data_IF_142122658880
#
_entry.id   IF_142122658880
#
_cell.length_a   1.000
_cell.length_b   1.000
_cell.length_c   1.000
_cell.angle_alpha   90.00
_cell.angle_beta   90.00
_cell.angle_gamma   90.00
#
_symmetry.space_group_name_H-M   'P 1'
#
loop_
_entity.id
_entity.type
_entity.pdbx_description
1 polymer ?
#
# COMPACT_ATOMS: atom_id res chain seq x y z
N UNK A 1 1.10 2.89 -5.27
CA UNK A 1 0.86 2.16 -4.24
C UNK A 1 0.11 3.64 -3.14
N UNK A 2 -0.88 3.52 -2.48
CA UNK A 2 -1.51 4.13 -1.49
C UNK A 2 -0.77 5.00 -0.40
N UNK A 3 0.11 3.82 0.37
CA UNK A 3 0.65 3.85 1.21
C UNK A 3 2.26 4.61 0.89
N UNK A 4 2.66 4.93 0.06
CA UNK A 4 3.86 5.57 -0.20
C UNK A 4 3.81 6.72 -0.45
N UNK A 5 2.60 7.28 -0.74
CA UNK A 5 2.03 8.96 -0.99
C UNK A 5 1.19 9.24 0.08
N UNK A 6 0.82 8.47 1.09
CA UNK A 6 0.35 8.58 2.15
C UNK A 6 1.63 9.44 2.93
N UNK A 7 2.85 8.42 2.62
CA UNK A 7 4.16 8.68 3.66
C UNK A 7 4.95 10.34 3.29
N UNK A 8 4.95 10.54 1.90
CA UNK A 8 5.25 11.69 1.19
C UNK A 8 4.34 12.87 1.63
N UNK A 9 3.17 12.58 2.23
CA UNK A 9 1.88 13.42 2.70
C UNK A 9 2.34 13.96 3.72
N UNK A 10 3.02 12.64 4.60
CA UNK A 10 3.83 13.22 6.02
C UNK A 10 4.61 13.34 6.52
N UNK A 11 5.11 13.50 5.19
CA UNK A 11 6.70 14.11 5.37
C UNK A 11 7.66 13.19 5.88
N UNK A 12 7.85 11.83 5.92
CA UNK A 12 8.15 10.91 6.22
C UNK A 12 9.95 10.26 6.67
N UNK A 13 10.46 11.05 4.99
CA UNK A 13 11.33 11.44 4.77
C UNK A 13 11.77 9.28 3.77
N UNK A 14 12.88 10.10 2.96
CA UNK A 14 13.42 9.08 1.88
C UNK A 14 13.65 7.62 2.32
N UNK A 15 13.97 7.39 3.60
CA UNK A 15 14.39 6.00 4.31
C UNK A 15 13.19 5.35 4.51
N UNK A 16 12.33 5.92 5.35
CA UNK A 16 10.76 5.76 5.88
C UNK A 16 10.03 4.98 4.16
N UNK A 17 9.94 6.18 3.55
CA UNK A 17 9.94 5.92 1.99
C UNK A 17 9.96 4.58 1.49
N UNK A 18 11.29 4.55 1.39
CA UNK A 18 11.60 3.26 0.71
C UNK A 18 11.49 2.11 1.45
N UNK A 19 11.53 1.91 2.73
CA UNK A 19 11.61 1.01 3.63
C UNK A 19 9.47 0.43 3.13
N UNK A 20 8.67 1.28 3.26
CA UNK A 20 7.16 1.41 3.13
C UNK A 20 7.37 0.37 1.72
N UNK A 21 8.18 0.90 0.72
CA UNK A 21 7.91 0.25 -1.02
C UNK A 21 8.44 -0.67 -0.93
N UNK A 22 9.57 -1.19 -0.56
CA UNK A 22 10.51 -2.74 -0.13
C UNK A 22 9.45 -3.33 0.37
N UNK A 23 8.48 -3.52 1.37
CA UNK A 23 7.68 -3.87 2.28
C UNK A 23 6.53 -4.51 1.29
N UNK A 24 6.01 -3.55 0.48
CA UNK A 24 4.62 -3.18 -0.05
C UNK A 24 4.69 -3.74 -1.51
N UNK A 25 6.15 -3.96 -1.99
CA UNK A 25 6.33 -4.71 -3.13
C UNK A 25 6.80 -6.67 -2.49
N UNK A 26 7.00 -6.53 -1.86
CA UNK A 26 7.26 -7.96 -1.58
C UNK A 26 5.71 -8.43 -1.06
N UNK A 27 4.55 -7.70 -0.26
CA UNK A 27 3.09 -8.11 -0.13
C UNK A 27 2.63 -8.32 -0.92
N UNK A 28 2.76 -7.42 -2.59
CA UNK A 28 2.55 -7.66 -3.84
C UNK A 28 3.55 -9.10 -4.55
N UNK A 29 4.66 -9.15 -4.49
CA UNK A 29 4.64 -10.64 -4.63
C UNK A 29 4.50 -11.39 -3.99
N UNK A 30 3.93 -11.68 -2.61
CA UNK A 30 3.62 -13.05 -1.89
C UNK A 30 2.15 -13.22 -2.23
N UNK A 31 1.09 -12.28 -2.26
CA UNK A 31 -0.19 -12.10 -3.08
C UNK A 31 0.77 -12.66 -4.44
N UNK A 32 0.85 -12.24 -5.49
CA UNK A 32 0.91 -12.64 -6.27
C UNK A 32 1.35 -14.29 -6.66
N UNK A 33 2.31 -14.60 -6.13
CA UNK A 33 2.71 -15.94 -5.81
C UNK A 33 1.90 -17.19 -5.32
N UNK A 34 0.87 -16.24 -4.66
CA UNK A 34 0.01 -17.20 -3.94
C UNK A 34 -1.64 -17.59 -5.16
N UNK A 35 -1.60 -16.77 -6.07
CA UNK A 35 -2.45 -16.99 -7.23
C UNK A 35 -1.92 -17.05 -8.47
N UNK A 36 -0.87 -17.85 -8.67
CA UNK A 36 -0.11 -18.19 -9.44
C UNK A 36 0.93 -17.08 -10.44
N UNK A 37 1.13 -16.20 -10.08
CA UNK A 37 2.21 -15.35 -10.10
C UNK A 37 3.32 -15.58 -10.69
N UNK A 38 3.97 -15.46 -11.86
CA UNK A 38 5.72 -16.22 -11.99
C UNK A 38 6.10 -14.82 -10.99
N UNK A 39 7.63 -15.11 -10.65
CA UNK A 39 8.09 -14.06 -10.14
C UNK A 39 9.07 -12.70 -11.08
N UNK A 40 9.36 -13.81 -11.97
CA UNK A 40 9.68 -12.77 -13.22
C UNK A 40 8.71 -11.48 -13.98
N UNK A 41 7.58 -11.97 -13.98
CA UNK A 41 6.52 -11.08 -14.34
C UNK A 41 6.01 -10.00 -12.63
N UNK A 42 6.29 -10.46 -11.87
CA UNK A 42 6.06 -9.43 -10.66
C UNK A 42 7.76 -8.92 -10.82
N UNK A 43 8.66 -9.05 -10.79
CA UNK A 43 9.90 -8.15 -10.59
C UNK A 43 10.42 -7.04 -11.88
N UNK A 44 9.41 -7.32 -13.08
CA UNK A 44 9.26 -6.90 -14.18
C UNK A 44 8.25 -5.85 -14.62
N UNK A 45 8.26 -5.51 -15.79
CA UNK A 45 7.92 -3.88 -16.08
C UNK A 45 5.93 -3.67 -15.74
N UNK A 46 5.82 -5.06 -16.04
CA UNK A 46 4.43 -5.35 -15.62
C UNK A 46 3.78 -5.21 -14.11
N UNK A 47 5.18 -5.47 -12.87
CA UNK A 47 4.91 -5.68 -12.17
C UNK A 47 5.74 -4.34 -11.27
N UNK A 48 6.87 -4.66 -10.51
CA UNK A 48 7.58 -3.78 -10.12
C UNK A 48 8.22 -2.41 -11.24
N UNK A 49 7.85 -2.26 -12.78
CA UNK A 49 7.92 -1.29 -12.97
C UNK A 49 6.96 -0.67 -12.88
N UNK A 50 6.24 -1.53 -13.36
CA UNK A 50 4.38 -0.30 -12.91
C UNK A 50 4.16 0.80 -11.36
N UNK A 51 4.45 -0.64 -10.52
CA UNK A 51 4.45 0.06 -9.35
C UNK A 51 5.04 0.64 -8.72
N UNK A 52 6.55 1.57 -8.90
CA UNK A 52 7.56 2.54 -9.25
C UNK A 52 6.88 3.71 -10.28
N UNK A 53 6.00 3.11 -11.70
CA UNK A 53 5.87 4.39 -12.23
C UNK A 53 4.49 4.64 -11.68
N UNK A 54 3.28 4.36 -10.99
CA UNK A 54 2.08 4.32 -10.41
C UNK A 54 2.18 5.39 -9.44
N UNK A 55 3.31 4.51 -8.10
CA UNK A 55 3.29 5.57 -7.15
C UNK A 55 4.24 6.32 -6.66
N UNK A 56 4.89 6.78 -8.10
CA UNK A 56 5.71 8.57 -7.97
C UNK A 56 4.84 9.42 -9.21
N UNK A 57 4.07 9.17 -9.72
CA UNK A 57 3.23 9.86 -10.45
C UNK A 57 2.39 10.49 -10.04
N UNK A 58 2.48 11.99 -9.96
CA UNK A 58 1.06 13.01 -9.83
C UNK A 58 -0.05 12.76 -10.46
N UNK A 59 0.10 12.51 -11.70
CA UNK A 59 -1.14 12.18 -12.90
C UNK A 59 -1.53 10.75 -12.07
N UNK A 60 -1.18 9.97 -11.05
CA UNK A 60 -1.83 8.99 -10.69
C UNK A 60 -2.98 9.41 -9.80
N UNK A 61 -4.07 9.08 -10.03
CA UNK A 61 -5.11 8.89 -9.07
C UNK A 61 -5.31 8.34 -7.40
N UNK A 62 -4.31 7.35 -7.54
CA UNK A 62 -4.11 7.07 -6.03
C UNK A 62 -3.14 7.44 -5.24
N UNK A 63 -1.99 8.32 -6.22
CA UNK A 63 -0.66 8.92 -5.72
C UNK A 63 -1.54 10.68 -5.07
N UNK A 64 -2.47 10.90 -5.77
CA UNK A 64 -2.87 12.27 -5.31
C UNK A 64 -3.87 11.93 -4.05
N UNK A 65 -4.81 11.03 -4.24
CA UNK A 65 -5.40 10.36 -3.27
C UNK A 65 -4.32 9.86 -1.66
N UNK A 66 -3.19 9.60 -1.86
CA UNK A 66 -2.27 9.36 -0.28
C UNK A 66 -1.91 10.63 0.19
N UNK A 67 -1.44 10.97 -0.97
CA UNK A 67 -1.01 12.81 -0.13
C UNK A 67 -2.10 13.83 0.74
N UNK A 68 -3.50 13.36 -0.45
CA UNK A 68 -4.28 14.19 0.47
C UNK A 68 -4.62 13.29 1.95
N UNK A 69 -4.51 11.95 2.14
CA UNK A 69 -4.77 11.72 3.18
C UNK A 69 -4.07 11.77 4.32
N UNK A 70 -2.80 11.90 3.41
CA UNK A 70 -1.14 12.03 4.91
C UNK A 70 -1.21 13.37 5.28
N UNK A 71 -1.32 14.03 4.35
CA UNK A 71 -1.76 15.62 4.62
C UNK A 71 -3.08 16.04 5.40
N UNK A 72 -3.74 14.58 6.09
CA UNK A 72 -4.68 15.42 6.85
C UNK A 72 -6.22 15.64 6.23
N UNK A 73 -6.10 15.78 4.46
CA UNK A 73 -7.12 16.33 3.96
C UNK A 73 -8.23 15.25 3.68
N UNK A 74 -9.42 15.65 3.88
CA UNK A 74 -11.17 14.65 3.26
C UNK A 74 -10.65 14.62 2.30
N UNK A 75 -10.57 13.41 1.42
CA UNK A 75 -10.43 12.83 -0.43
C UNK A 75 -11.92 12.42 -0.32
N UNK A 76 -12.70 13.33 -0.56
CA UNK A 76 -14.67 13.56 -0.78
C UNK A 76 -14.00 12.87 -2.55
N UNK A 77 -15.56 11.40 -2.88
CA UNK A 77 -15.76 10.73 -3.79
C UNK A 77 -15.02 9.61 -4.31
N UNK A 78 -13.41 9.84 -4.11
CA UNK A 78 -12.80 8.89 -4.28
C UNK A 78 -12.35 7.84 -3.41
N UNK A 79 -13.06 7.69 -2.06
CA UNK A 79 -12.68 7.21 -0.64
C UNK A 79 -13.64 5.87 -1.06
N UNK A 80 -14.71 5.68 -1.91
CA UNK A 80 -15.79 4.89 -1.80
C UNK A 80 -14.83 3.24 -2.94
N UNK A 81 -14.25 4.05 -3.69
CA UNK A 81 -13.64 3.30 -4.83
C UNK A 81 -12.18 2.27 -4.29
N UNK A 82 -11.75 3.10 -3.31
CA UNK A 82 -10.09 2.67 -2.76
C UNK A 82 -10.60 1.68 -1.82
N UNK A 83 -11.46 2.08 -0.65
CA UNK A 83 -12.19 1.11 0.35
C UNK A 83 -12.58 -0.31 -0.47
N UNK A 84 -13.55 -0.39 -1.18
CA UNK A 84 -14.11 -1.41 -1.74
C UNK A 84 -12.61 -2.25 -2.57
N UNK A 85 -12.09 -1.72 -3.00
CA UNK A 85 -10.35 -2.20 -3.49
C UNK A 85 -9.91 -2.95 -2.31
N UNK A 86 -9.76 -2.29 -1.11
CA UNK A 86 -8.76 -2.86 0.18
C UNK A 86 -9.40 -4.06 0.39
N UNK A 87 -11.22 -3.45 0.44
CA UNK A 87 -11.60 -4.88 1.50
C UNK A 87 -11.38 -6.39 0.38
N UNK A 88 -11.72 -5.91 -0.59
CA UNK A 88 -11.70 -7.32 -1.61
C UNK A 88 -10.24 -7.48 -1.34
N UNK A 89 -9.58 -7.12 -1.50
CA UNK A 89 -7.63 -7.69 -1.61
C UNK A 89 -7.68 -8.05 -0.17
N UNK A 90 -8.21 -7.98 0.94
CA UNK A 90 -8.06 -8.66 2.36
C UNK A 90 -8.78 -9.44 2.37
N UNK A 91 -10.16 -10.00 1.68
CA UNK A 91 -10.75 -10.90 1.63
C UNK A 91 -9.96 -12.21 0.86
N UNK A 92 -9.37 -11.79 -0.39
CA UNK A 92 -8.60 -12.58 -1.60
C UNK A 92 -7.28 -13.01 -0.54
N UNK A 93 -6.48 -12.43 0.28
CA UNK A 93 -5.43 -12.10 0.75
C UNK A 93 -5.77 -13.23 2.37
N UNK A 94 -6.92 -13.81 2.54
CA UNK A 94 -6.95 -14.00 3.50
C UNK A 94 -7.62 -15.68 3.25
N UNK A 95 -8.13 -15.72 1.97
CA UNK A 95 -8.42 -17.19 1.24
C UNK A 95 -7.18 -17.71 1.48
N UNK A 96 -6.15 -17.19 0.67
CA UNK A 96 -4.67 -17.78 0.56
C UNK A 96 -3.77 -17.89 1.72
N UNK A 97 -4.25 -16.99 2.83
CA UNK A 97 -3.78 -17.10 4.22
C UNK A 97 -1.99 -15.96 3.77
N UNK A 98 -2.21 -15.61 3.13
CA UNK A 98 -1.16 -14.48 2.89
C UNK A 98 -1.42 -13.10 3.58
N UNK A 99 -0.19 -12.89 4.13
CA UNK A 99 -0.01 -11.93 5.24
C UNK A 99 0.04 -10.58 4.10
N UNK A 100 -0.57 -9.59 4.38
CA UNK A 100 -0.56 -8.54 3.96
C UNK A 100 -0.71 -6.79 4.91
N UNK A 101 0.49 -6.67 5.72
CA UNK A 101 0.42 -5.74 6.83
C UNK A 101 0.26 -4.34 6.79
N UNK A 102 0.65 -3.85 4.89
CA UNK A 102 0.40 -2.79 4.18
C UNK A 102 -0.82 -2.46 3.89
N UNK A 103 -1.57 -3.49 3.01
CA UNK A 103 -2.93 -3.37 2.26
C UNK A 103 -4.36 -3.51 3.94
N UNK A 104 -3.43 -4.15 4.77
CA UNK A 104 -4.48 -4.12 5.61
C UNK A 104 -4.72 -3.08 6.67
N UNK A 105 -3.61 -2.70 6.45
CA UNK A 105 -3.50 -0.84 7.33
C UNK A 105 -4.35 0.40 6.69
N UNK A 106 -4.03 0.09 5.22
CA UNK A 106 -5.02 1.31 4.61
C UNK A 106 -6.29 0.52 4.66
N UNK A 107 -6.70 -0.88 4.57
CA UNK A 107 -8.21 -1.08 4.53
C UNK A 107 -8.90 -0.76 5.82
N UNK A 108 -7.92 -0.17 6.77
CA UNK A 108 -8.36 -0.40 8.10
C UNK A 108 -8.50 1.43 8.16
N UNK A 109 -7.70 2.01 7.53
CA UNK A 109 -7.62 3.67 7.34
C UNK A 109 -8.78 3.99 6.48
N UNK A 110 -8.89 3.56 5.74
CA UNK A 110 -10.59 4.07 4.53
C UNK A 110 -11.30 3.24 5.27
N UNK A 111 -11.16 2.21 6.15
CA UNK A 111 -13.05 1.85 7.25
C UNK A 111 -12.85 3.17 8.47
N UNK A 112 -12.27 3.81 8.48
CA UNK A 112 -12.20 4.64 9.94
C UNK A 112 -11.78 3.90 10.96
N UNK A 113 -11.22 2.46 10.71
CA UNK A 113 -10.78 1.82 12.39
C UNK A 113 -9.11 2.28 12.91
N UNK A 114 -8.03 2.59 12.24
CA UNK A 114 -7.43 3.50 12.16
C UNK A 114 -7.43 5.01 11.23
N UNK A 115 -6.48 5.60 12.55
CA UNK A 115 -5.58 6.91 12.20
C UNK A 115 -4.72 6.22 10.83
N UNK A 116 -4.39 7.58 10.16
CA UNK A 116 -3.21 7.28 9.19
C UNK A 116 -1.99 7.16 10.00
N UNK A 117 -2.33 8.03 11.58
CA UNK A 117 -0.55 7.96 12.46
C UNK A 117 -0.70 6.72 13.30
N UNK A 118 -2.03 5.85 13.46
CA UNK A 118 -1.80 4.56 14.26
C UNK A 118 -1.16 3.49 13.08
N UNK A 119 -1.43 3.56 12.00
CA UNK A 119 -1.11 2.90 10.68
C UNK A 119 0.30 3.05 10.72
N UNK A 120 0.92 4.14 10.39
CA UNK A 120 2.06 4.45 10.17
C UNK A 120 3.22 3.62 11.16
N UNK A 121 2.63 4.08 12.65
CA UNK A 121 3.06 3.95 13.66
C UNK A 121 3.32 2.06 13.68
N UNK A 122 2.31 1.43 13.20
CA UNK A 122 2.20 -0.15 13.38
C UNK A 122 3.10 -0.33 12.49
N UNK A 123 3.12 0.15 10.97
CA UNK A 123 3.96 -0.65 10.20
C UNK A 123 5.71 -0.43 10.65
N UNK A 124 5.97 0.68 10.80
CA UNK A 124 7.43 0.95 11.06
C UNK A 124 7.99 0.70 12.62
N UNK A 125 6.95 0.10 13.59
CA UNK A 125 7.12 -0.98 14.61
C UNK A 125 7.54 -2.03 14.43
N UNK A 126 6.69 -2.47 13.39
CA UNK A 126 6.64 -4.40 12.76
C UNK A 126 8.09 -4.81 12.63
N UNK A 127 8.81 -5.95 12.87
CA UNK A 127 9.71 -6.53 12.93
C UNK A 127 10.37 -6.82 11.49
N UNK A 128 11.09 -6.82 11.56
CA UNK A 128 12.23 -7.03 10.10
C UNK A 128 12.23 -8.51 9.97
N UNK A 129 11.84 -9.04 9.09
CA UNK A 129 11.36 -10.45 8.60
C UNK A 129 11.80 -10.85 7.16
N UNK A 130 12.72 -11.79 6.96
CA UNK A 130 13.09 -11.99 5.53
C UNK A 130 12.10 -11.75 4.51
N UNK A 131 12.14 -10.74 3.80
CA UNK A 131 11.61 -10.71 2.69
C UNK A 131 11.75 -11.90 1.17
#
# INVERSE_FOLDING_TARGET
MLFRSISEGRKLGASATAALVTRGFAELARFGRAYGARSETLIGLSGLGDLILTCSSPQSRNFSLGIALGEGRAAEGKLAEGAFTASALAEMAAEKSVEMPIAAAIAAVLDGRLSIDQAIESLLTRPFRAE
#
